data_IF_999192077075
#
_entry.id   IF_999192077075
#
_cell.length_a   1.000
_cell.length_b   1.000
_cell.length_c   1.000
_cell.angle_alpha   90.00
_cell.angle_beta   90.00
_cell.angle_gamma   90.00
#
_symmetry.space_group_name_H-M   'P 1'
#
loop_
_entity.id
_entity.type
_entity.pdbx_description
1 polymer ?
#
# COMPACT_ATOMS: atom_id res chain seq x y z
N UNK A 1 -12.92 0.32 -2.30
CA UNK A 1 -14.38 0.65 -2.41
C UNK A 1 -14.81 1.32 -1.05
N UNK A 2 -14.85 0.98 0.65
CA UNK A 2 -14.82 1.37 1.61
C UNK A 2 -13.75 2.79 1.53
N UNK A 3 -12.83 2.90 1.21
CA UNK A 3 -11.88 3.85 1.41
C UNK A 3 -12.33 5.17 0.97
N UNK A 4 -13.42 4.80 -0.32
CA UNK A 4 -13.88 6.14 -1.32
C UNK A 4 -15.49 6.36 -0.44
N UNK A 5 -15.86 5.51 -0.16
CA UNK A 5 -17.46 5.72 0.54
C UNK A 5 -17.55 5.68 1.83
N UNK A 6 -16.20 7.31 2.40
CA UNK A 6 -16.81 7.82 3.56
C UNK A 6 -16.10 6.60 5.00
N UNK A 7 -15.28 5.91 4.63
CA UNK A 7 -15.06 4.94 5.87
C UNK A 7 -14.51 5.57 6.85
N UNK A 8 -14.28 5.39 8.20
CA UNK A 8 -13.71 5.67 9.14
C UNK A 8 -12.42 6.15 8.98
N UNK A 9 -12.01 6.89 9.70
CA UNK A 9 -10.08 7.88 9.43
C UNK A 9 -9.54 6.68 9.83
N UNK A 10 -10.06 5.58 11.07
CA UNK A 10 -9.05 4.98 11.33
C UNK A 10 -9.05 3.66 10.89
N UNK A 11 -9.94 2.91 9.44
CA UNK A 11 -9.88 2.10 8.54
C UNK A 11 -8.92 2.66 7.42
N UNK A 12 -8.95 3.79 6.92
CA UNK A 12 -8.23 4.37 5.86
C UNK A 12 -6.64 4.23 6.24
N UNK A 13 -6.37 4.73 7.45
CA UNK A 13 -5.10 4.96 8.28
C UNK A 13 -4.67 3.20 7.99
N UNK A 14 -5.09 2.30 9.05
CA UNK A 14 -5.18 0.88 8.33
C UNK A 14 -4.85 0.21 7.47
N UNK A 15 -5.73 0.42 6.35
CA UNK A 15 -5.77 0.45 4.97
C UNK A 15 -3.87 0.59 4.90
N UNK A 16 -3.74 2.50 5.01
CA UNK A 16 -2.37 2.51 4.48
C UNK A 16 -1.19 2.40 5.35
N UNK A 17 -1.04 1.82 6.51
CA UNK A 17 -0.70 1.74 7.31
C UNK A 17 -0.69 -0.56 6.81
N UNK A 18 -0.86 -0.96 6.40
CA UNK A 18 -0.86 -2.32 5.93
C UNK A 18 -0.61 -1.91 4.47
N UNK A 19 -0.54 -1.57 3.80
CA UNK A 19 -0.16 -1.40 2.04
C UNK A 19 1.39 -1.05 2.12
N UNK A 20 1.93 -0.06 2.75
CA UNK A 20 2.89 0.68 3.16
C UNK A 20 4.13 -0.35 3.86
N UNK A 21 3.34 -1.28 4.75
CA UNK A 21 4.25 -2.26 5.33
C UNK A 21 4.68 -3.70 4.17
N UNK A 22 3.22 -4.05 3.53
CA UNK A 22 3.50 -5.07 2.29
C UNK A 22 4.47 -4.39 1.11
N UNK A 23 4.84 -3.22 0.71
CA UNK A 23 5.40 -2.81 0.32
C UNK A 23 7.28 -2.32 0.34
N UNK A 24 7.30 -2.14 1.78
CA UNK A 24 8.67 -2.45 2.43
C UNK A 24 9.18 -3.75 2.68
N UNK A 25 7.83 -4.88 3.02
CA UNK A 25 8.38 -6.12 3.03
C UNK A 25 9.10 -6.28 1.91
N UNK A 26 8.06 -6.11 0.83
CA UNK A 26 8.38 -6.87 -0.48
C UNK A 26 9.64 -5.74 -1.14
N UNK A 27 9.98 -4.54 -0.33
CA UNK A 27 11.46 -4.23 -0.86
C UNK A 27 12.31 -4.70 -0.09
N UNK A 28 12.57 -4.80 0.65
CA UNK A 28 13.50 -5.62 1.62
C UNK A 28 13.74 -7.61 1.30
N UNK A 29 12.55 -8.02 0.58
CA UNK A 29 12.59 -9.44 0.21
C UNK A 29 13.40 -9.46 -0.56
N UNK A 30 13.64 -8.37 -1.75
CA UNK A 30 14.17 -8.12 -2.91
C UNK A 30 15.97 -7.54 -3.12
N UNK A 31 16.41 -6.67 -1.53
CA UNK A 31 16.96 -5.80 -1.39
C UNK A 31 18.30 -6.68 -0.54
N UNK A 32 17.80 -6.78 0.80
CA UNK A 32 18.81 -6.97 2.31
C UNK A 32 18.28 -8.06 2.79
N UNK A 33 17.56 -9.28 1.90
CA UNK A 33 16.28 -10.31 2.49
C UNK A 33 15.60 -9.88 3.49
N UNK A 34 14.59 -10.72 4.17
CA UNK A 34 13.63 -10.66 5.36
C UNK A 34 14.01 -11.82 6.06
N UNK A 35 14.33 -12.05 7.13
CA UNK A 35 14.52 -13.33 7.93
C UNK A 35 14.97 -14.17 7.47
N UNK A 36 15.95 -14.26 6.68
CA UNK A 36 16.48 -15.22 5.51
C UNK A 36 16.07 -15.68 4.21
N UNK A 37 14.96 -14.63 4.07
CA UNK A 37 13.91 -15.00 2.95
C UNK A 37 14.50 -14.23 2.02
N UNK A 38 15.01 -14.26 0.76
CA UNK A 38 15.15 -13.21 -0.52
C UNK A 38 14.62 -14.00 -1.75
N UNK A 39 13.70 -12.90 -2.19
CA UNK A 39 13.53 -12.99 -3.83
C UNK A 39 14.09 -12.14 -5.06
N UNK A 40 13.87 -12.23 -6.04
CA UNK A 40 14.33 -11.84 -7.14
C UNK A 40 13.62 -11.31 -8.18
N UNK A 41 13.10 -10.42 -8.38
CA UNK A 41 12.74 -9.76 -9.75
C UNK A 41 11.24 -9.80 -9.50
N UNK A 42 10.22 -10.26 -9.99
CA UNK A 42 9.05 -10.33 -10.51
C UNK A 42 8.81 -11.55 -10.81
N UNK A 43 9.86 -12.48 -10.97
CA UNK A 43 9.83 -13.89 -11.63
C UNK A 43 9.25 -15.03 -10.54
N UNK A 44 8.91 -15.73 -10.68
CA UNK A 44 7.75 -15.83 -12.05
C UNK A 44 6.66 -15.79 -11.80
N UNK A 45 5.79 -14.51 -11.19
CA UNK A 45 4.68 -14.17 -11.04
C UNK A 45 4.47 -13.04 -11.29
N UNK A 46 3.33 -12.76 -12.05
CA UNK A 46 2.53 -11.67 -12.68
C UNK A 46 2.01 -10.61 -11.59
N UNK A 47 1.50 -11.75 -10.43
CA UNK A 47 0.78 -11.81 -9.26
C UNK A 47 1.73 -10.84 -8.13
N UNK A 48 3.54 -10.47 -7.96
CA UNK A 48 3.70 -10.23 -7.26
C UNK A 48 3.99 -8.40 -8.18
N UNK A 49 3.92 -8.03 -9.09
CA UNK A 49 3.54 -6.98 -10.01
C UNK A 49 1.87 -6.29 -9.60
N UNK A 50 1.02 -7.17 -10.06
CA UNK A 50 -0.53 -6.73 -9.38
C UNK A 50 -0.53 -6.61 -8.34
N UNK A 51 0.37 -7.12 -6.95
CA UNK A 51 0.51 -7.24 -6.13
C UNK A 51 0.70 -5.39 -5.49
N UNK A 52 1.88 -5.08 -6.06
CA UNK A 52 2.68 -3.68 -5.69
C UNK A 52 1.86 -2.50 -6.02
N UNK A 53 0.97 -2.90 -7.12
CA UNK A 53 0.18 -1.69 -8.11
C UNK A 53 -0.65 -1.59 -7.31
N UNK A 54 -1.13 -2.79 -6.45
CA UNK A 54 -2.82 -2.57 -5.61
C UNK A 54 -1.80 -1.95 -4.22
N UNK A 55 -1.21 -2.50 -4.12
CA UNK A 55 -0.71 -1.75 -2.91
C UNK A 55 -0.38 -0.18 -2.98
N UNK A 56 0.33 0.23 -4.07
CA UNK A 56 0.02 1.37 -4.67
C UNK A 56 -1.05 2.49 -4.47
N UNK A 57 -1.91 1.85 -5.33
CA UNK A 57 -2.95 2.44 -5.42
C UNK A 57 -3.79 2.87 -4.40
N UNK A 58 -3.96 1.93 -3.56
CA UNK A 58 -4.45 2.08 -1.97
C UNK A 58 -3.76 3.12 -1.38
N UNK A 59 -2.40 3.41 -1.26
CA UNK A 59 -1.71 5.20 -0.57
C UNK A 59 -2.05 6.04 -1.43
N UNK A 60 -2.45 5.69 -2.55
CA UNK A 60 -2.64 6.87 -3.35
C UNK A 60 -3.82 7.49 -3.26
N UNK A 61 -5.03 6.60 -3.01
CA UNK A 61 -6.21 6.69 -3.22
C UNK A 61 -6.31 7.16 -1.45
N UNK A 62 -5.81 6.63 -0.37
CA UNK A 62 -5.72 7.30 0.78
C UNK A 62 -5.21 9.08 1.04
N UNK A 63 -4.34 9.28 0.06
CA UNK A 63 -3.50 9.76 0.30
C UNK A 63 -4.31 11.11 -0.28
N UNK A 64 -5.00 10.86 -1.74
CA UNK A 64 -6.19 11.53 -2.15
C UNK A 64 -7.00 12.12 -1.37
N UNK A 65 -7.53 11.16 -0.79
CA UNK A 65 -9.32 11.17 0.00
C UNK A 65 -8.31 11.89 1.07
N UNK A 66 -7.73 12.11 1.95
CA UNK A 66 -6.89 12.76 3.33
C UNK A 66 -7.12 14.29 2.21
N UNK A 67 -6.07 14.37 1.49
CA UNK A 67 -5.82 16.00 1.31
C UNK A 67 -7.34 16.36 0.77
N UNK A 68 -8.43 15.68 -0.55
CA UNK A 68 -9.95 16.28 -0.21
C UNK A 68 -10.22 17.21 1.16
N UNK A 69 -9.99 15.84 2.42
CA UNK A 69 -11.21 16.13 3.12
C UNK A 69 -10.04 17.03 4.12
N UNK A 70 -8.75 17.33 4.16
CA UNK A 70 -8.18 18.32 4.58
C UNK A 70 -8.45 19.80 3.73
N UNK A 71 -8.61 19.85 2.57
CA UNK A 71 -9.14 21.04 1.59
C UNK A 71 -10.52 21.68 1.97
N UNK A 72 -11.62 20.55 1.97
CA UNK A 72 -12.86 20.90 2.53
C UNK A 72 -12.95 21.46 3.61
N UNK A 73 -12.16 21.27 4.62
CA UNK A 73 -12.03 21.84 6.27
C UNK A 73 -11.63 23.30 6.23
N UNK A 74 -10.31 23.90 4.98
CA UNK A 74 -10.16 25.30 4.99
C UNK A 74 -10.94 26.39 4.52
#
# INVERSE_FOLDING_TARGET
>A
LLLLAGGPMLLRLAGAALAAGALAGFALSRTTGLFGFSERGFQPAPQALLSVLAEGAVLVLVAVVLYRARAARR
#
